data_IF_880167128272
#
_entry.id   IF_880167128272
#
_cell.length_a   1.000
_cell.length_b   1.000
_cell.length_c   1.000
_cell.angle_alpha   90.00
_cell.angle_beta   90.00
_cell.angle_gamma   90.00
#
_symmetry.space_group_name_H-M   'P 1'
#
loop_
_entity.id
_entity.type
_entity.pdbx_description
1 polymer ?
#
# COMPACT_ATOMS: atom_id res chain seq x y z
N UNK A 1 -17.90 2.03 -11.20
CA UNK A 1 -16.41 1.72 -11.65
C UNK A 1 -15.83 2.13 -10.54
N UNK A 2 -15.02 1.25 -10.02
CA UNK A 2 -13.86 1.85 -9.06
C UNK A 2 -12.49 2.83 -9.69
N UNK A 3 -12.67 3.33 -9.04
CA UNK A 3 -10.83 4.21 -9.08
C UNK A 3 -9.95 4.00 -8.59
N UNK A 4 -8.88 3.72 -8.98
CA UNK A 4 -7.37 3.53 -8.57
C UNK A 4 -6.82 5.40 -8.73
N UNK A 5 -6.38 5.44 -7.66
CA UNK A 5 -5.82 6.85 -6.83
C UNK A 5 -4.88 7.04 -6.48
N UNK A 6 -3.48 7.30 -7.20
CA UNK A 6 -1.68 7.55 -7.30
C UNK A 6 -2.57 9.16 -6.58
N UNK A 7 -1.65 9.40 -5.19
CA UNK A 7 -1.28 10.86 -4.62
C UNK A 7 -0.52 10.71 -4.03
N UNK A 8 0.81 11.40 -4.26
CA UNK A 8 1.82 11.90 -3.24
C UNK A 8 2.99 10.65 -3.26
N UNK A 9 4.01 10.22 -3.03
CA UNK A 9 4.92 9.30 -2.49
C UNK A 9 5.29 8.92 -1.26
N UNK A 10 6.38 8.54 -0.80
CA UNK A 10 7.08 7.69 0.35
C UNK A 10 7.33 9.09 1.48
N UNK A 11 7.76 9.33 2.71
CA UNK A 11 7.82 10.11 3.09
C UNK A 11 9.61 11.17 2.58
N UNK A 12 10.50 10.19 2.21
CA UNK A 12 11.21 10.65 1.88
C UNK A 12 11.32 11.38 0.72
N UNK A 13 10.49 11.21 -0.37
CA UNK A 13 9.98 12.08 -1.51
C UNK A 13 9.63 13.42 -0.77
N UNK A 14 8.64 13.86 0.33
CA UNK A 14 8.39 15.26 0.72
C UNK A 14 9.04 15.97 1.62
N UNK A 15 10.03 15.33 2.33
CA UNK A 15 10.89 15.60 3.45
C UNK A 15 11.88 15.77 3.30
N UNK A 16 13.27 16.45 4.13
CA UNK A 16 14.53 16.56 4.25
C UNK A 16 15.28 15.48 4.07
N UNK A 17 16.35 14.13 2.94
CA UNK A 17 16.74 13.66 3.34
C UNK A 17 18.17 13.61 4.79
N UNK A 18 17.89 12.56 5.39
CA UNK A 18 18.85 12.84 6.67
C UNK A 18 19.47 10.77 6.89
N UNK A 19 19.88 10.69 7.65
CA UNK A 19 20.43 9.18 8.30
C UNK A 19 19.42 8.44 8.45
N UNK A 20 18.23 9.02 8.90
CA UNK A 20 16.95 8.09 9.47
C UNK A 20 15.85 7.89 8.48
N UNK A 21 16.44 8.63 7.43
CA UNK A 21 15.34 8.58 6.05
C UNK A 21 14.95 7.01 5.36
N UNK A 22 13.91 6.51 5.60
CA UNK A 22 13.55 5.11 5.43
C UNK A 22 14.30 4.26 3.99
N UNK A 23 14.18 5.08 2.70
CA UNK A 23 15.28 4.72 1.62
C UNK A 23 16.23 5.35 1.81
N UNK A 24 16.98 5.93 2.88
CA UNK A 24 18.81 6.57 2.77
C UNK A 24 18.52 7.37 1.44
N UNK A 25 20.14 6.93 0.63
CA UNK A 25 20.43 8.11 -0.54
C UNK A 25 19.55 7.08 -1.79
N UNK A 26 19.16 6.21 -1.12
CA UNK A 26 18.24 5.33 -2.58
C UNK A 26 16.91 6.55 -3.16
N UNK A 27 16.42 6.85 -2.01
CA UNK A 27 15.34 8.32 -1.85
C UNK A 27 15.78 9.30 -2.51
N UNK A 28 17.11 9.80 -2.64
CA UNK A 28 17.69 10.95 -3.39
C UNK A 28 16.81 11.69 -4.89
N UNK A 29 16.65 10.30 -5.83
CA UNK A 29 16.05 10.66 -7.28
C UNK A 29 14.69 10.95 -7.10
N UNK A 30 14.23 10.67 -6.06
CA UNK A 30 12.76 11.01 -6.05
C UNK A 30 12.02 11.94 -4.94
N UNK A 31 13.38 12.71 -4.20
CA UNK A 31 13.20 13.49 -3.54
C UNK A 31 13.02 15.00 -4.14
N UNK A 32 11.32 15.44 -3.75
CA UNK A 32 11.18 16.72 -4.51
C UNK A 32 10.88 18.18 -3.13
N UNK A 33 11.73 17.39 -2.16
CA UNK A 33 11.93 18.43 -1.21
C UNK A 33 12.14 20.04 -1.27
N UNK A 34 11.75 21.38 -0.96
CA UNK A 34 11.65 22.60 -0.99
C UNK A 34 11.79 22.71 -2.65
N UNK A 35 11.26 21.87 -3.72
CA UNK A 35 11.10 22.36 -4.91
C UNK A 35 9.77 23.09 -5.47
N UNK A 36 9.96 24.63 -6.48
CA UNK A 36 9.22 25.05 -6.38
C UNK A 36 7.80 24.39 -7.24
N UNK A 37 6.94 24.94 -6.82
CA UNK A 37 5.49 23.94 -7.19
C UNK A 37 5.31 22.80 -6.48
N UNK A 38 5.67 22.48 -5.67
CA UNK A 38 5.45 20.97 -5.10
C UNK A 38 4.42 21.35 -3.74
N UNK A 39 3.43 20.53 -3.70
CA UNK A 39 2.40 21.18 -2.56
C UNK A 39 3.22 20.22 -1.28
N UNK A 40 3.02 20.27 -0.23
CA UNK A 40 3.21 19.64 0.97
C UNK A 40 2.55 18.28 0.96
N UNK A 41 2.89 17.31 1.25
CA UNK A 41 2.68 15.89 0.69
C UNK A 41 1.02 15.66 1.97
N UNK A 42 1.40 16.29 3.34
CA UNK A 42 -0.04 15.99 4.34
C UNK A 42 -1.02 17.16 3.85
N UNK A 43 -0.80 18.18 2.66
CA UNK A 43 -1.49 18.98 1.87
C UNK A 43 -2.37 18.21 0.48
N UNK A 44 -1.31 17.18 -0.04
CA UNK A 44 -2.23 16.49 -0.94
C UNK A 44 -3.00 15.51 -0.74
N UNK A 45 -2.55 14.54 0.45
CA UNK A 45 -3.06 13.82 1.38
C UNK A 45 -4.78 14.11 2.02
N UNK A 46 -4.52 14.95 2.22
CA UNK A 46 -5.71 16.21 2.90
C UNK A 46 -6.72 16.08 0.65
N UNK A 47 -5.61 16.39 0.56
CA UNK A 47 -6.88 16.94 -0.90
C UNK A 47 -7.65 15.99 -0.99
N UNK A 48 -6.97 14.91 -1.54
CA UNK A 48 -7.47 12.83 -1.70
C UNK A 48 -8.62 12.79 -0.51
N UNK A 49 -8.06 12.94 0.74
CA UNK A 49 -9.28 12.49 1.45
C UNK A 49 -10.43 13.14 1.28
N UNK A 50 -10.29 14.73 1.09
CA UNK A 50 -12.08 15.58 0.81
C UNK A 50 -12.14 14.88 -0.53
N UNK A 51 -11.30 14.64 -1.67
CA UNK A 51 -12.47 14.02 -2.85
C UNK A 51 -13.28 12.98 -2.07
N UNK A 52 -12.18 11.50 -2.09
CA UNK A 52 -13.12 10.56 -0.86
C UNK A 52 -14.25 10.81 -0.35
N UNK A 53 -14.47 12.08 0.31
CA UNK A 53 -15.11 12.29 1.69
C UNK A 53 -16.63 12.80 0.60
N UNK A 54 -16.23 13.67 -0.40
CA UNK A 54 -17.38 14.20 -0.68
C UNK A 54 -17.67 13.33 -2.03
N UNK A 55 -17.58 12.11 -2.30
CA UNK A 55 -18.28 11.27 -3.15
C UNK A 55 -18.38 9.89 -2.69
N UNK A 56 -19.12 9.62 -1.94
CA UNK A 56 -19.34 8.42 -0.99
C UNK A 56 -19.91 7.16 -2.12
N UNK A 57 -20.83 7.43 -3.24
CA UNK A 57 -21.30 6.53 -4.49
C UNK A 57 -19.87 5.89 -4.89
N UNK A 58 -18.88 6.37 -4.80
CA UNK A 58 -17.74 6.27 -5.56
C UNK A 58 -16.75 5.41 -5.12
N UNK A 59 -16.43 3.87 -5.39
CA UNK A 59 -15.37 3.26 -4.73
C UNK A 59 -13.81 3.85 -5.08
N UNK A 60 -13.03 3.92 -4.39
CA UNK A 60 -11.77 4.93 -4.46
C UNK A 60 -10.74 3.97 -3.93
N UNK A 61 -9.56 3.54 -4.38
CA UNK A 61 -8.25 2.57 -4.50
C UNK A 61 -7.22 3.74 -4.37
N UNK A 62 -6.75 3.40 -2.60
CA UNK A 62 -5.25 4.45 -2.58
C UNK A 62 -4.49 3.43 -2.93
N UNK A 63 -3.53 3.50 -3.92
CA UNK A 63 -2.29 3.29 -4.27
C UNK A 63 -1.79 3.16 -3.40
N UNK A 64 -0.75 1.50 -3.48
CA UNK A 64 0.74 1.61 -2.00
C UNK A 64 0.49 2.34 -1.08
N UNK A 65 -0.45 1.37 -0.25
CA UNK A 65 -1.23 1.81 1.24
C UNK A 65 -1.68 3.35 1.40
N UNK A 66 -2.25 3.75 0.15
CA UNK A 66 -2.26 5.24 0.37
C UNK A 66 -1.31 6.09 0.03
N UNK A 67 -0.01 5.70 0.07
CA UNK A 67 1.34 6.18 0.23
C UNK A 67 0.95 6.61 1.59
N UNK A 68 0.67 5.84 2.69
CA UNK A 68 0.91 5.53 4.13
C UNK A 68 1.07 4.62 4.90
N UNK A 69 1.87 4.14 4.07
CA UNK A 69 2.46 2.30 4.51
C UNK A 69 3.03 2.32 5.79
N UNK A 70 4.09 3.30 5.91
CA UNK A 70 4.82 3.62 7.55
C UNK A 70 3.50 4.02 8.52
N UNK A 71 2.69 4.63 8.50
CA UNK A 71 1.64 4.71 9.15
C UNK A 71 0.44 4.00 9.11
N UNK A 72 0.43 2.62 9.89
CA UNK A 72 -0.98 1.81 9.50
C UNK A 72 -2.01 2.07 10.32
N UNK A 73 -1.40 3.26 11.63
CA UNK A 73 -2.61 3.58 12.23
C UNK A 73 -3.30 5.22 11.50
N UNK A 74 -3.03 5.89 10.67
CA UNK A 74 -3.46 6.91 9.92
C UNK A 74 -4.53 6.18 8.81
N UNK A 75 -3.80 4.92 8.26
CA UNK A 75 -4.63 4.35 7.35
C UNK A 75 -5.88 3.80 8.12
N UNK A 76 -5.70 2.93 8.82
CA UNK A 76 -6.86 2.73 9.39
C UNK A 76 -7.98 4.03 9.92
N UNK A 77 -7.60 4.55 10.22
CA UNK A 77 -8.39 5.76 10.47
C UNK A 77 -9.38 6.43 9.10
N UNK A 78 -8.58 6.21 8.15
CA UNK A 78 -9.14 6.51 6.65
C UNK A 78 -10.21 5.48 6.34
N UNK A 79 -9.89 4.44 6.91
CA UNK A 79 -10.56 3.04 6.26
C UNK A 79 -11.84 2.84 7.25
N UNK A 80 -11.89 3.33 8.44
CA UNK A 80 -12.96 3.49 9.25
C UNK A 80 -13.81 4.81 9.13
N UNK A 81 -13.23 5.83 8.43
CA UNK A 81 -13.99 7.18 8.37
C UNK A 81 -14.67 6.93 6.82
N UNK A 82 -14.13 6.49 5.54
CA UNK A 82 -14.66 6.15 4.51
C UNK A 82 -15.15 5.02 3.88
N UNK A 83 -16.29 4.80 4.06
CA UNK A 83 -16.82 3.21 4.08
C UNK A 83 -16.47 2.63 1.98
N UNK A 84 -16.33 4.01 1.18
CA UNK A 84 -15.81 3.46 0.18
C UNK A 84 -14.41 3.63 -0.05
N UNK A 85 -13.33 3.51 1.24
CA UNK A 85 -12.07 3.90 0.96
C UNK A 85 -11.22 2.41 0.65
N UNK A 86 -10.73 1.85 -0.43
CA UNK A 86 -9.90 0.99 -0.40
C UNK A 86 -8.79 1.16 -0.77
N UNK A 87 -7.60 0.49 0.05
CA UNK A 87 -6.22 0.54 -0.92
C UNK A 87 -6.13 -0.99 -1.76
N UNK A 88 -4.68 -0.82 -2.25
CA UNK A 88 -3.68 -1.79 -2.51
C UNK A 88 -2.32 -1.61 -1.58
N UNK A 89 -1.46 -2.92 -1.30
CA UNK A 89 -0.59 -3.50 -1.10
C UNK A 89 1.06 -2.87 -1.68
N UNK A 90 0.63 -2.40 -3.15
CA UNK A 90 1.51 -2.61 -4.33
C UNK A 90 2.80 -1.07 -4.02
N UNK A 91 4.46 -1.82 -4.12
CA UNK A 91 5.54 -1.44 -4.47
C UNK A 91 5.60 -1.12 -2.49
N UNK A 92 5.05 -1.91 -1.53
CA UNK A 92 4.96 -1.39 -0.11
C UNK A 92 5.38 -2.93 0.59
N UNK A 93 5.82 -3.78 0.03
CA UNK A 93 6.58 -5.19 0.96
C UNK A 93 6.95 -5.04 1.76
N UNK A 94 8.18 -4.08 1.38
CA UNK A 94 9.15 -3.68 2.80
C UNK A 94 8.73 -3.00 3.46
N UNK A 95 7.57 -2.13 3.18
CA UNK A 95 7.31 -1.03 4.15
C UNK A 95 6.56 -1.86 5.38
N UNK A 96 5.66 -2.64 4.55
CA UNK A 96 4.83 -3.44 5.53
C UNK A 96 5.83 -4.96 6.27
N UNK A 97 6.74 -5.38 5.68
CA UNK A 97 7.17 -6.33 6.24
C UNK A 97 8.15 -6.10 7.63
N UNK A 98 8.64 -4.75 7.39
CA UNK A 98 8.90 -4.28 8.90
C UNK A 98 8.54 -4.17 9.97
N UNK A 99 7.14 -4.29 10.09
CA UNK A 99 6.88 -4.20 10.84
C UNK A 99 5.45 -5.00 11.32
N UNK A 100 6.02 -6.53 11.55
CA UNK A 100 5.02 -7.73 11.12
C UNK A 100 4.06 -7.89 12.05
N UNK A 101 4.06 -7.42 13.80
CA UNK A 101 2.73 -7.22 14.24
C UNK A 101 2.12 -6.60 13.90
N UNK A 102 2.16 -5.63 13.74
CA UNK A 102 0.74 -4.13 13.55
C UNK A 102 0.54 -4.63 12.26
N UNK A 103 1.05 -4.67 11.01
CA UNK A 103 0.88 -5.16 9.91
C UNK A 103 -0.04 -6.41 9.78
N UNK A 104 0.30 -7.30 10.67
CA UNK A 104 -0.66 -8.60 10.78
C UNK A 104 -2.18 -8.26 11.09
N UNK A 105 -1.77 -7.44 12.39
CA UNK A 105 -3.48 -6.74 13.06
C UNK A 105 -4.39 -5.99 11.87
N UNK A 106 -3.45 -5.53 11.03
CA UNK A 106 -4.14 -4.19 10.50
C UNK A 106 -4.69 -5.35 8.87
N UNK A 107 -3.99 -5.75 8.53
CA UNK A 107 -3.96 -7.15 7.61
C UNK A 107 -5.83 -8.07 7.70
N UNK A 108 -5.94 -8.44 8.96
CA UNK A 108 -7.01 -8.72 9.17
C UNK A 108 -8.45 -8.69 9.80
N UNK A 109 -7.89 -6.98 10.30
CA UNK A 109 -9.20 -6.13 10.53
C UNK A 109 -9.28 -5.53 9.47
N UNK A 110 -8.39 -5.23 8.25
CA UNK A 110 -9.40 -4.96 7.13
C UNK A 110 -8.85 -5.99 5.77
N UNK A 111 -9.23 -6.89 6.01
CA UNK A 111 -9.19 -8.09 4.89
C UNK A 111 -9.82 -7.58 3.99
N UNK A 112 -11.37 -7.41 3.73
CA UNK A 112 -12.00 -6.51 2.85
C UNK A 112 -12.35 -5.19 2.19
N UNK A 113 -10.85 -4.89 3.05
CA UNK A 113 -10.48 -3.66 1.93
C UNK A 113 -9.29 -3.36 1.46
N UNK A 114 -8.58 -4.22 1.67
CA UNK A 114 -7.03 -4.44 0.59
C UNK A 114 -7.37 -5.33 -0.09
N UNK A 115 -6.44 -5.04 -1.29
CA UNK A 115 -6.38 -5.71 -2.44
C UNK A 115 -4.56 -5.59 -2.65
N UNK A 116 -4.29 -6.92 -3.35
CA UNK A 116 -2.75 -7.43 -3.97
C UNK A 116 -2.75 -6.62 -5.72
N UNK A 117 -1.06 -6.35 -5.58
CA UNK A 117 -0.71 -5.28 -6.37
C UNK A 117 0.64 -5.46 -6.16
N UNK A 118 0.99 -5.82 -7.09
CA UNK A 118 3.01 -5.67 -7.01
C UNK A 118 3.42 -4.48 -7.75
N UNK A 119 3.12 -3.66 -8.68
CA UNK A 119 3.51 -2.74 -9.16
C UNK A 119 4.83 -2.64 -9.48
N UNK A 120 5.23 -4.02 -10.04
CA UNK A 120 6.76 -4.86 -10.42
C UNK A 120 6.45 -5.73 -11.75
N UNK A 121 8.02 -5.95 -12.50
CA UNK A 121 7.84 -6.72 -13.47
C UNK A 121 7.11 -8.21 -12.80
N UNK A 122 6.69 -8.82 -13.77
CA UNK A 122 5.84 -10.28 -13.16
C UNK A 122 6.72 -11.12 -13.52
N UNK A 123 7.94 -11.64 -12.57
CA UNK A 123 8.88 -12.70 -12.02
C UNK A 123 8.36 -13.61 -11.14
N UNK A 124 8.99 -14.87 -11.62
CA UNK A 124 8.42 -15.58 -10.39
C UNK A 124 8.90 -15.30 -8.78
N UNK A 125 10.45 -14.69 -8.94
CA UNK A 125 11.23 -14.34 -7.75
C UNK A 125 10.11 -13.57 -6.78
N UNK A 126 9.60 -12.14 -7.88
CA UNK A 126 8.80 -11.31 -7.31
C UNK A 126 7.61 -11.99 -6.66
N UNK A 127 6.99 -12.74 -7.21
CA UNK A 127 5.87 -13.62 -6.81
C UNK A 127 6.15 -14.70 -5.21
N UNK A 128 7.49 -15.19 -5.37
CA UNK A 128 7.57 -15.82 -4.49
C UNK A 128 8.43 -14.75 -3.26
N UNK A 129 8.17 -13.64 -3.44
CA UNK A 129 8.70 -12.76 -2.01
C UNK A 129 7.93 -12.32 -1.48
N UNK A 130 6.69 -12.11 -2.50
CA UNK A 130 5.34 -11.95 -1.59
C UNK A 130 4.41 -12.50 -1.24
N UNK A 131 4.56 -13.51 -1.59
CA UNK A 131 3.95 -14.91 -0.58
C UNK A 131 4.63 -15.03 0.48
N UNK A 132 6.36 -14.90 0.82
CA UNK A 132 6.73 -15.21 1.80
C UNK A 132 6.68 -14.09 2.80
N UNK A 133 6.32 -12.98 2.18
CA UNK A 133 6.07 -12.07 3.51
C UNK A 133 4.57 -12.10 3.63
N UNK A 134 3.13 -12.64 2.97
CA UNK A 134 2.14 -12.71 3.71
C UNK A 134 1.94 -13.97 4.06
N UNK A 135 2.53 -15.00 3.97
CA UNK A 135 2.17 -16.69 4.16
C UNK A 135 2.87 -17.10 5.01
N UNK A 136 3.88 -16.76 5.42
CA UNK A 136 5.10 -17.39 6.64
C UNK A 136 5.28 -16.30 7.63
N UNK A 137 5.72 -17.47 8.72
CA UNK A 137 6.90 -17.07 9.70
C UNK A 137 7.89 -16.28 9.66
N UNK A 138 8.35 -16.68 8.51
CA UNK A 138 9.68 -16.79 8.39
C UNK A 138 10.66 -15.26 8.63
N UNK A 139 11.91 -15.27 9.10
CA UNK A 139 12.07 -14.10 9.76
C UNK A 139 13.71 -13.81 8.64
N UNK A 140 13.73 -12.42 8.84
CA UNK A 140 15.37 -11.59 8.04
C UNK A 140 15.26 -12.09 6.89
N UNK A 141 14.44 -12.23 6.13
CA UNK A 141 14.62 -11.87 4.61
C UNK A 141 14.55 -10.87 4.12
N UNK A 142 15.16 -10.83 2.58
CA UNK A 142 14.51 -10.01 1.56
C UNK A 142 13.27 -9.62 0.98
N UNK A 143 12.40 -8.90 0.72
CA UNK A 143 11.76 -8.99 -0.28
C UNK A 143 11.59 -8.36 -1.39
N UNK A 144 11.48 -8.88 -2.71
CA UNK A 144 11.29 -7.91 -3.53
C UNK A 144 11.23 -6.57 -3.52
N UNK A 145 11.89 -5.57 -3.87
CA UNK A 145 12.09 -4.19 -3.81
C UNK A 145 12.52 -3.81 -2.37
N UNK A 146 13.16 -4.24 -1.55
CA UNK A 146 13.97 -4.54 -0.15
C UNK A 146 14.69 -3.81 -0.16
N UNK A 147 15.13 -2.27 -0.27
CA UNK A 147 15.90 -1.47 -0.49
C UNK A 147 17.42 -1.86 0.26
N UNK A 148 17.10 -1.94 2.03
CA UNK A 148 17.73 -2.05 3.00
C UNK A 148 17.34 -2.89 3.99
N UNK A 149 15.99 -2.65 4.08
CA UNK A 149 15.10 -3.31 4.73
C UNK A 149 14.80 -5.22 5.10
N UNK A 150 15.30 -5.36 6.51
CA UNK A 150 14.68 -6.88 6.49
C UNK A 150 13.69 -7.07 6.59
N UNK A 151 12.55 -7.98 6.26
CA UNK A 151 11.73 -8.35 6.17
C UNK A 151 11.30 -9.38 6.53
N UNK A 152 9.78 -9.60 7.90
CA UNK A 152 9.33 -10.88 8.77
C UNK A 152 7.63 -10.78 7.99
N UNK A 153 7.40 -12.45 8.08
CA UNK A 153 6.56 -12.95 7.50
C UNK A 153 5.42 -12.25 8.20
N UNK A 154 3.85 -12.69 7.51
CA UNK A 154 2.92 -11.87 8.45
C UNK A 154 2.14 -13.42 9.41
N UNK A 155 2.39 -14.00 8.31
CA UNK A 155 1.26 -15.43 8.67
C UNK A 155 -0.18 -15.06 8.60
N UNK A 156 -0.58 -14.57 7.41
CA UNK A 156 -1.78 -14.58 7.04
C UNK A 156 -2.93 -15.44 6.98
N UNK A 157 -3.67 -15.63 7.90
CA UNK A 157 -4.95 -17.06 7.31
C UNK A 157 -5.15 -17.05 6.19
N UNK A 158 -6.04 -17.99 5.57
CA UNK A 158 -6.13 -18.52 4.28
C UNK A 158 -7.24 -17.73 4.08
N UNK A 159 -8.24 -17.74 4.58
CA UNK A 159 -9.24 -16.71 4.68
C UNK A 159 -9.18 -15.10 4.32
N UNK A 160 -8.01 -14.65 4.76
CA UNK A 160 -7.50 -12.78 4.64
C UNK A 160 -6.90 -13.29 3.41
N UNK A 161 -5.87 -13.98 2.88
CA UNK A 161 -4.78 -14.25 2.16
C UNK A 161 -6.06 -14.39 0.69
N UNK A 162 -7.18 -15.26 0.81
CA UNK A 162 -7.82 -15.16 -0.62
C UNK A 162 -8.89 -14.29 -0.97
N UNK A 163 -8.99 -13.40 0.11
CA UNK A 163 -9.23 -11.61 0.41
C UNK A 163 -8.94 -10.95 -0.48
N UNK A 164 -7.42 -11.06 -0.44
CA UNK A 164 -6.21 -9.91 -0.86
C UNK A 164 -5.87 -10.43 -2.22
N UNK A 165 -5.78 -11.77 -1.96
CA UNK A 165 -4.99 -11.83 -3.69
C UNK A 165 -6.32 -11.77 -4.72
N UNK A 166 -7.84 -11.87 -4.43
CA UNK A 166 -8.28 -11.85 -5.37
C UNK A 166 -10.07 -11.83 -5.10
N UNK A 167 -10.55 -11.66 -4.14
CA UNK A 167 -11.86 -12.04 -4.04
C UNK A 167 -12.02 -10.34 -3.69
N UNK A 168 -11.71 -9.40 -3.36
CA UNK A 168 -11.78 -7.84 -3.32
C UNK A 168 -12.16 -7.35 -4.41
N UNK A 169 -11.04 -8.18 -5.24
CA UNK A 169 -11.26 -7.64 -6.42
C UNK A 169 -12.10 -7.98 -7.60
N UNK A 170 -12.01 -9.22 -7.43
CA UNK A 170 -13.68 -9.83 -8.29
C UNK A 170 -14.63 -9.05 -7.75
N UNK A 171 -14.96 -8.94 -6.68
CA UNK A 171 -16.34 -8.43 -5.97
C UNK A 171 -16.68 -6.68 -6.73
N UNK A 172 -15.05 -5.55 -6.21
CA UNK A 172 -15.13 -4.35 -6.75
C UNK A 172 -15.08 -4.27 -8.20
N UNK A 173 -14.91 -5.15 -8.93
CA UNK A 173 -14.34 -5.53 -10.64
C UNK A 173 -15.12 -5.60 -11.34
N UNK A 174 -16.09 -6.77 -10.84
CA UNK A 174 -17.15 -7.86 -11.21
C UNK A 174 -18.14 -7.39 -12.36
N UNK A 175 -18.45 -6.51 -12.30
CA UNK A 175 -19.11 -5.43 -13.65
C UNK A 175 -18.11 -5.03 -14.42
N UNK A 176 -16.77 -4.98 -14.66
CA UNK A 176 -16.02 -4.56 -15.62
C UNK A 176 -15.08 -6.00 -16.61
N UNK A 177 -16.15 -7.24 -16.22
CA UNK A 177 -15.49 -8.14 -16.91
C UNK A 177 -16.13 -8.61 -18.11
N UNK A 178 -17.23 -7.72 -18.67
CA UNK A 178 -18.21 -7.71 -19.53
C UNK A 178 -17.11 -7.11 -20.73
N UNK A 179 -15.98 -6.43 -20.53
CA UNK A 179 -15.07 -5.60 -21.93
C UNK A 179 -14.33 -6.73 -22.44
N UNK A 180 -13.82 -7.31 -23.42
CA UNK A 180 -12.80 -7.91 -23.85
C UNK A 180 -11.73 -7.31 -23.08
N UNK A 181 -10.62 -7.95 -22.82
CA UNK A 181 -9.28 -7.68 -22.47
C UNK A 181 -8.86 -8.32 -24.24
#
# INVERSE_FOLDING_TARGET
>A
MPISIHVSDMEDCYYPLTATSDLGTAGAPWNVYGKEGIWPKAEILATRNRAVAKHPNTIFVGCHVGNLSHDLGEVSRLLDLYPNYHIDISARAWDIGRQPFTARKFFIKYADRIMFGTDLGPSEQMYRGWFRLLETEDEFFRVPDAAWWMNYGLNLPDEVLQKIYYLNATRLFKDMAGGAW
#
